data_IF_774324018858
#
_entry.id   IF_774324018858
#
_cell.length_a   1.000
_cell.length_b   1.000
_cell.length_c   1.000
_cell.angle_alpha   90.00
_cell.angle_beta   90.00
_cell.angle_gamma   90.00
#
_symmetry.space_group_name_H-M   'P 1'
#
loop_
_entity.id
_entity.type
_entity.pdbx_description
1 polymer ?
#
# COMPACT_ATOMS: atom_id res chain seq x y z
N UNK A 1 -50.77 -34.05 -31.38
CA UNK A 1 -50.57 -33.85 -30.46
C UNK A 1 -48.76 -32.54 -30.18
N UNK A 2 -48.22 -32.56 -31.07
CA UNK A 2 -46.95 -31.70 -30.70
C UNK A 2 -46.96 -30.65 -31.28
N UNK A 3 -47.63 -29.79 -31.85
CA UNK A 3 -47.63 -28.49 -32.25
C UNK A 3 -47.81 -27.43 -31.59
N UNK A 4 -47.91 -27.76 -30.09
CA UNK A 4 -48.21 -26.42 -29.13
C UNK A 4 -46.65 -26.22 -28.43
N UNK A 5 -45.79 -27.37 -28.49
CA UNK A 5 -44.26 -27.20 -27.89
C UNK A 5 -43.58 -26.39 -28.87
N UNK A 6 -44.03 -26.07 -30.27
CA UNK A 6 -43.36 -25.22 -30.81
C UNK A 6 -42.78 -23.43 -30.90
N UNK A 7 -44.28 -22.61 -30.66
CA UNK A 7 -44.68 -21.60 -30.42
C UNK A 7 -44.19 -21.29 -29.41
N UNK A 8 -44.15 -21.83 -28.32
CA UNK A 8 -43.80 -21.41 -26.94
C UNK A 8 -42.03 -21.13 -27.10
N UNK A 9 -41.55 -22.09 -27.65
CA UNK A 9 -40.13 -21.54 -27.80
C UNK A 9 -39.53 -20.99 -28.45
N UNK A 10 -39.99 -20.10 -29.64
CA UNK A 10 -39.84 -19.30 -30.09
C UNK A 10 -40.20 -17.76 -29.33
N UNK A 11 -40.84 -17.85 -28.66
CA UNK A 11 -41.19 -16.65 -27.94
C UNK A 11 -40.57 -16.38 -26.79
N UNK A 12 -39.63 -17.66 -26.42
CA UNK A 12 -39.13 -17.90 -25.13
C UNK A 12 -37.11 -17.00 -25.58
N UNK A 13 -37.02 -17.55 -27.02
CA UNK A 13 -35.79 -16.96 -27.24
C UNK A 13 -35.57 -16.09 -27.72
N UNK A 14 -36.75 -15.28 -28.45
CA UNK A 14 -36.96 -13.48 -29.14
C UNK A 14 -36.68 -13.00 -27.41
N UNK A 15 -37.74 -13.38 -26.40
CA UNK A 15 -37.52 -12.77 -25.39
C UNK A 15 -36.05 -12.64 -24.68
N UNK A 16 -35.38 -13.78 -24.55
CA UNK A 16 -33.81 -13.58 -24.17
C UNK A 16 -32.89 -13.22 -25.06
N UNK A 17 -33.16 -13.29 -25.99
CA UNK A 17 -32.41 -12.55 -26.86
C UNK A 17 -32.77 -10.51 -27.13
N UNK A 18 -33.79 -10.66 -26.68
CA UNK A 18 -33.95 -8.92 -26.22
C UNK A 18 -33.14 -8.99 -25.12
N UNK A 19 -33.81 -9.26 -24.12
CA UNK A 19 -32.91 -9.21 -22.38
C UNK A 19 -31.42 -9.67 -22.21
N UNK A 20 -30.75 -10.25 -23.44
CA UNK A 20 -29.54 -10.06 -23.36
C UNK A 20 -28.65 -8.84 -23.08
N UNK A 21 -29.15 -7.96 -24.22
CA UNK A 21 -28.04 -6.68 -24.18
C UNK A 21 -28.50 -6.14 -22.69
N UNK A 22 -29.73 -5.75 -22.33
CA UNK A 22 -29.63 -5.18 -21.42
C UNK A 22 -29.30 -5.91 -19.93
N UNK A 23 -29.47 -7.27 -19.79
CA UNK A 23 -28.76 -7.99 -18.75
C UNK A 23 -26.70 -7.46 -18.53
N UNK A 24 -26.28 -7.68 -19.78
CA UNK A 24 -24.95 -7.27 -20.75
C UNK A 24 -24.65 -5.92 -19.62
N UNK A 25 -25.93 -4.79 -20.07
CA UNK A 25 -25.69 -3.25 -19.75
C UNK A 25 -25.66 -3.30 -18.30
N UNK A 26 -26.63 -3.59 -17.99
CA UNK A 26 -26.63 -3.93 -16.46
C UNK A 26 -25.39 -4.64 -15.66
N UNK A 27 -25.19 -5.66 -16.42
CA UNK A 27 -23.85 -6.50 -15.91
C UNK A 27 -22.47 -5.27 -15.75
N UNK A 28 -22.33 -4.35 -16.96
CA UNK A 28 -20.93 -3.64 -17.15
C UNK A 28 -21.29 -2.73 -16.22
N UNK A 29 -22.39 -1.87 -15.79
CA UNK A 29 -22.91 -0.88 -15.11
C UNK A 29 -22.40 -1.62 -13.88
N UNK A 30 -22.60 -2.79 -13.18
CA UNK A 30 -22.66 -3.30 -12.17
C UNK A 30 -20.70 -3.30 -11.76
N UNK A 31 -20.23 -3.66 -12.56
CA UNK A 31 -18.79 -3.98 -12.73
C UNK A 31 -18.37 -2.64 -12.40
N UNK A 32 -18.48 -1.82 -13.47
CA UNK A 32 -18.08 -0.30 -13.21
C UNK A 32 -18.26 1.08 -11.84
N UNK A 33 -19.57 0.75 -11.35
CA UNK A 33 -19.94 1.49 -10.42
C UNK A 33 -19.64 0.59 -8.99
N UNK A 34 -18.61 -0.46 -8.99
CA UNK A 34 -18.18 -0.90 -7.80
C UNK A 34 -19.31 -0.49 -6.59
N UNK A 35 -20.63 -0.93 -5.72
CA UNK A 35 -21.61 -0.97 -5.34
C UNK A 35 -21.27 -0.84 -3.96
N UNK A 36 -20.26 -2.20 -3.66
CA UNK A 36 -19.64 -1.96 -2.35
C UNK A 36 -18.87 -1.19 -2.32
N UNK A 37 -18.32 0.02 -2.93
CA UNK A 37 -17.18 1.10 -2.29
C UNK A 37 -15.97 0.61 -1.88
N UNK A 38 -15.80 -0.82 -2.42
CA UNK A 38 -14.49 -1.54 -2.13
C UNK A 38 -14.12 -2.32 -3.69
N UNK A 39 -12.63 -1.74 -3.76
CA UNK A 39 -11.76 -2.23 -4.92
C UNK A 39 -11.00 -2.94 -4.15
N UNK A 40 -10.94 -4.53 -4.49
CA UNK A 40 -9.61 -5.12 -3.99
C UNK A 40 -8.86 -5.48 -5.54
N UNK A 41 -7.91 -4.75 -6.00
CA UNK A 41 -6.75 -4.94 -7.35
C UNK A 41 -5.94 -5.92 -6.60
N UNK A 42 -5.87 -7.30 -6.85
CA UNK A 42 -4.49 -8.06 -6.62
C UNK A 42 -3.95 -8.39 -8.00
N UNK A 43 -2.15 -8.34 -8.03
CA UNK A 43 -1.57 -8.38 -9.66
C UNK A 43 -0.76 -9.39 -9.05
N UNK A 44 -0.39 -10.32 -9.86
CA UNK A 44 0.35 -11.85 -9.80
C UNK A 44 0.71 -12.07 -11.45
N UNK A 45 2.40 -11.78 -11.34
CA UNK A 45 3.38 -11.18 -11.00
C UNK A 45 3.09 -9.44 -11.26
N UNK A 46 2.40 -9.03 -10.40
CA UNK A 46 1.95 -7.19 -10.51
C UNK A 46 1.58 -6.91 -11.54
N UNK A 47 0.24 -7.48 -12.41
CA UNK A 47 -0.38 -7.35 -13.57
C UNK A 47 -1.67 -7.77 -12.66
N UNK A 48 -2.99 -7.16 -13.40
CA UNK A 48 -4.35 -7.18 -13.08
C UNK A 48 -5.28 -6.18 -13.88
N UNK A 49 -6.56 -6.21 -14.01
CA UNK A 49 -7.38 -5.52 -14.73
C UNK A 49 -6.95 -4.24 -14.04
N UNK A 50 -6.67 -3.91 -13.09
CA UNK A 50 -6.65 -2.39 -12.40
C UNK A 50 -4.90 -1.86 -12.10
N UNK A 51 -4.29 -3.17 -11.84
CA UNK A 51 -2.39 -3.09 -11.90
C UNK A 51 -2.16 -3.14 -13.14
N UNK A 52 -1.02 -2.08 -13.32
CA UNK A 52 0.43 -2.16 -14.64
C UNK A 52 1.59 -2.70 -13.88
N UNK A 53 2.08 -3.57 -14.96
CA UNK A 53 3.34 -4.04 -14.51
C UNK A 53 4.34 -2.83 -13.84
N UNK A 54 4.98 -3.37 -12.84
CA UNK A 54 6.50 -2.07 -12.35
C UNK A 54 6.64 -1.86 -13.38
N UNK A 55 7.20 -0.36 -13.76
CA UNK A 55 7.98 0.34 -14.76
C UNK A 55 8.68 1.91 -13.62
N UNK A 56 9.69 1.85 -14.42
CA UNK A 56 10.38 1.50 -15.68
C UNK A 56 10.60 -0.32 -16.04
N UNK A 57 10.50 -0.79 -16.90
CA UNK A 57 11.06 -2.60 -17.16
C UNK A 57 12.06 -2.63 -16.81
N UNK A 58 12.95 -1.39 -17.32
CA UNK A 58 14.65 -1.45 -17.07
C UNK A 58 14.57 -1.62 -15.95
N UNK A 59 14.42 -1.07 -14.47
CA UNK A 59 14.37 -0.99 -13.19
C UNK A 59 14.11 -2.62 -12.50
N UNK A 60 13.73 -3.63 -13.00
CA UNK A 60 13.31 -4.77 -12.78
C UNK A 60 13.83 -5.96 -13.79
N UNK A 61 13.66 -7.24 -12.71
CA UNK A 61 14.29 -8.04 -13.33
C UNK A 61 13.02 -9.48 -13.21
N UNK A 62 12.44 -10.27 -14.09
CA UNK A 62 11.45 -11.05 -13.09
C UNK A 62 11.89 -12.20 -12.44
N UNK A 63 11.66 -12.54 -11.65
CA UNK A 63 12.54 -14.12 -11.35
C UNK A 63 12.21 -14.72 -11.85
N UNK A 64 12.97 -16.11 -11.57
CA UNK A 64 13.13 -17.02 -12.29
C UNK A 64 12.15 -17.98 -12.05
N UNK A 65 11.19 -18.61 -12.97
CA UNK A 65 10.19 -19.77 -12.47
C UNK A 65 10.31 -20.97 -11.47
N UNK A 66 11.82 -21.25 -11.58
CA UNK A 66 12.23 -22.39 -10.38
C UNK A 66 12.16 -21.83 -8.92
N UNK A 67 11.84 -20.29 -8.69
CA UNK A 67 11.34 -20.04 -7.47
C UNK A 67 9.52 -19.92 -7.24
N UNK A 68 9.27 -20.42 -6.66
CA UNK A 68 8.15 -20.61 -6.57
C UNK A 68 6.87 -19.70 -5.89
N UNK A 69 7.37 -18.44 -6.39
CA UNK A 69 6.94 -17.23 -6.48
C UNK A 69 7.15 -16.42 -7.65
N UNK A 70 6.37 -16.21 -8.82
CA UNK A 70 6.42 -15.40 -9.64
C UNK A 70 6.61 -13.34 -8.89
N UNK A 71 7.74 -12.93 -9.25
CA UNK A 71 7.74 -12.09 -8.43
C UNK A 71 8.73 -11.02 -9.45
N UNK A 72 9.42 -10.01 -8.91
CA UNK A 72 10.81 -9.73 -9.66
C UNK A 72 11.55 -9.01 -8.80
N UNK A 73 12.77 -8.74 -9.12
CA UNK A 73 13.69 -8.32 -8.53
C UNK A 73 14.08 -6.80 -8.93
N UNK A 74 14.36 -5.85 -7.81
CA UNK A 74 14.43 -4.55 -8.10
C UNK A 74 16.17 -4.32 -8.83
N UNK A 75 16.34 -3.89 -9.69
CA UNK A 75 17.87 -3.79 -10.33
C UNK A 75 18.06 -2.02 -9.88
N UNK A 76 16.75 -1.40 -9.66
CA UNK A 76 17.48 -0.07 -9.34
C UNK A 76 16.35 1.12 -9.01
N UNK A 77 16.34 2.11 -8.37
CA UNK A 77 14.81 2.66 -7.72
C UNK A 77 14.55 4.26 -8.77
N UNK A 78 13.45 4.70 -8.31
CA UNK A 78 12.51 3.88 -7.68
C UNK A 78 11.54 3.16 -8.82
N UNK A 79 10.85 1.88 -8.35
CA UNK A 79 9.66 1.02 -8.99
C UNK A 79 8.92 1.97 -8.61
N UNK A 80 7.91 2.01 -9.80
CA UNK A 80 6.41 2.74 -9.75
C UNK A 80 5.65 1.11 -10.60
N UNK A 81 4.18 1.76 -9.60
CA UNK A 81 3.24 0.37 -10.10
C UNK A 81 2.17 0.92 -10.43
N UNK A 82 1.32 1.38 -11.28
CA UNK A 82 0.28 2.01 -11.87
C UNK A 82 -1.13 1.38 -11.51
N UNK A 83 -1.99 1.81 -10.45
CA UNK A 83 -3.18 1.65 -10.21
C UNK A 83 -4.55 2.52 -11.03
N UNK A 84 -5.02 2.20 -11.86
CA UNK A 84 -6.37 2.64 -12.28
C UNK A 84 -7.38 2.73 -11.25
N UNK A 85 -8.26 3.92 -10.93
CA UNK A 85 -9.17 3.85 -10.41
C UNK A 85 -10.08 4.18 -11.56
N UNK A 86 -11.75 3.50 -11.27
CA UNK A 86 -12.35 3.18 -11.70
C UNK A 86 -13.44 4.30 -10.91
N UNK A 87 -13.20 5.04 -10.03
CA UNK A 87 -13.83 5.81 -9.64
C UNK A 87 -12.88 6.44 -8.50
N UNK A 88 -13.73 7.33 -7.71
CA UNK A 88 -12.57 8.14 -6.36
C UNK A 88 -12.58 7.23 -5.20
N UNK A 89 -12.19 7.30 -4.54
CA UNK A 89 -11.73 6.33 -3.49
C UNK A 89 -11.20 7.51 -2.18
N UNK A 90 -11.31 7.47 -0.64
CA UNK A 90 -10.88 7.70 0.21
C UNK A 90 -9.46 7.34 1.21
N UNK A 91 -9.33 6.05 1.00
CA UNK A 91 -8.33 5.19 1.37
C UNK A 91 -7.51 4.37 0.38
N UNK A 92 -6.53 3.79 0.40
CA UNK A 92 -5.60 2.90 -0.02
C UNK A 92 -5.23 2.19 0.64
N UNK A 93 -5.43 0.93 0.86
CA UNK A 93 -4.20 -0.13 1.48
C UNK A 93 -3.38 -0.81 0.43
N UNK A 94 -2.11 -1.05 0.88
CA UNK A 94 -0.94 -1.05 0.04
C UNK A 94 -0.48 -2.61 0.83
N UNK A 95 -0.57 -4.05 0.14
CA UNK A 95 0.02 -5.24 1.07
C UNK A 95 1.29 -5.15 -0.30
N UNK A 96 2.44 -5.39 0.26
CA UNK A 96 3.63 -5.63 -0.63
C UNK A 96 4.12 -6.88 0.55
N UNK A 97 4.53 -7.88 -0.65
CA UNK A 97 6.12 -9.13 0.15
C UNK A 97 6.64 -8.43 -0.91
N UNK A 98 7.61 -8.34 0.38
CA UNK A 98 9.33 -7.89 0.38
C UNK A 98 10.12 -8.71 0.97
N UNK A 99 10.92 -9.44 -0.31
CA UNK A 99 12.61 -9.60 0.27
C UNK A 99 13.53 -8.31 0.07
N UNK A 100 14.04 -7.42 1.66
CA UNK A 100 14.60 -6.33 1.70
C UNK A 100 16.10 -6.75 0.87
N UNK A 101 16.21 -8.44 1.01
CA UNK A 101 18.01 -8.23 0.72
C UNK A 101 18.73 -7.69 1.41
N UNK A 102 20.19 -6.84 1.47
CA UNK A 102 20.31 -6.20 1.69
C UNK A 102 20.10 -4.42 2.39
N UNK A 103 19.07 -4.03 1.59
CA UNK A 103 18.62 -2.65 1.63
C UNK A 103 18.33 -2.17 3.20
N UNK A 104 18.99 -1.28 4.13
CA UNK A 104 18.46 -0.50 5.16
C UNK A 104 17.16 -0.36 5.01
N UNK A 105 16.53 0.21 4.01
CA UNK A 105 15.07 1.40 4.19
C UNK A 105 14.45 0.80 2.77
N UNK A 106 13.15 0.71 3.04
CA UNK A 106 12.15 0.69 2.09
C UNK A 106 10.89 1.53 2.19
N UNK A 107 10.76 2.18 1.57
CA UNK A 107 9.96 3.49 1.33
C UNK A 107 8.47 3.05 0.41
N UNK A 108 7.18 3.61 0.58
CA UNK A 108 6.04 3.08 -0.05
C UNK A 108 5.75 4.65 -0.11
N UNK A 109 5.00 5.17 -1.39
CA UNK A 109 4.87 6.79 -1.88
C UNK A 109 3.57 6.38 -2.74
N UNK A 110 2.53 7.39 -2.94
CA UNK A 110 1.37 7.81 -4.06
C UNK A 110 2.34 8.55 -4.57
N UNK A 111 1.70 8.91 -6.37
CA UNK A 111 1.99 10.11 -7.24
C UNK A 111 0.03 10.17 -8.00
N UNK A 112 -0.48 11.11 -7.82
CA UNK A 112 -1.82 11.04 -8.83
C UNK A 112 -1.41 11.45 -10.56
N UNK A 113 -1.82 10.64 -10.87
CA UNK A 113 -1.68 10.80 -12.42
C UNK A 113 -0.42 11.32 -12.80
N UNK A 114 0.51 10.55 -12.46
CA UNK A 114 2.14 10.53 -12.51
C UNK A 114 2.56 11.94 -12.61
N UNK A 115 1.89 13.00 -11.82
CA UNK A 115 2.51 14.35 -11.33
C UNK A 115 3.34 14.27 -10.18
N UNK A 116 4.25 14.29 -9.98
CA UNK A 116 5.60 14.14 -9.27
C UNK A 116 5.81 14.87 -7.96
N UNK A 117 5.12 16.40 -8.44
CA UNK A 117 5.05 17.43 -7.09
C UNK A 117 4.42 17.16 -5.94
N UNK A 118 3.95 16.21 -5.75
CA UNK A 118 3.00 15.65 -4.78
C UNK A 118 3.70 13.99 -4.33
N UNK A 119 5.05 14.03 -4.34
CA UNK A 119 5.58 12.65 -3.71
C UNK A 119 5.86 12.60 -2.37
N UNK A 120 4.77 11.94 -1.50
CA UNK A 120 5.03 11.64 -0.16
C UNK A 120 5.47 9.88 0.15
N UNK A 121 6.55 9.94 0.68
CA UNK A 121 6.91 8.92 1.01
C UNK A 121 6.81 8.24 2.67
N UNK A 122 6.25 7.16 2.49
CA UNK A 122 6.11 6.62 4.08
C UNK A 122 7.53 5.35 4.43
N UNK A 123 7.97 4.96 5.58
CA UNK A 123 8.73 4.18 5.54
C UNK A 123 8.12 2.62 5.89
N UNK A 124 7.89 2.14 4.95
CA UNK A 124 7.60 0.85 4.78
C UNK A 124 8.50 -0.58 5.33
N UNK A 125 9.88 -0.36 5.30
CA UNK A 125 10.76 -1.50 6.00
C UNK A 125 12.26 -0.92 6.68
N UNK A 126 12.55 -0.89 7.28
CA UNK A 126 13.76 -0.42 8.14
C UNK A 126 14.56 -1.40 8.81
N UNK A 127 15.63 -1.73 7.99
CA UNK A 127 16.51 -2.78 8.80
C UNK A 127 16.80 -3.02 10.14
N UNK A 128 17.39 -1.61 10.56
CA UNK A 128 18.54 -1.37 12.00
C UNK A 128 16.95 -1.80 13.03
N UNK A 129 15.93 -1.03 12.47
CA UNK A 129 14.63 -0.72 13.81
C UNK A 129 14.00 -2.50 14.04
N UNK A 130 14.15 -3.59 12.71
CA UNK A 130 13.39 -4.76 12.47
C UNK A 130 14.29 -5.37 13.25
N UNK A 131 15.83 -5.74 13.22
CA UNK A 131 17.09 -6.03 14.03
C UNK A 131 16.82 -5.75 15.42
N UNK A 132 16.52 -4.18 16.04
CA UNK A 132 16.14 -4.06 17.07
C UNK A 132 15.42 -4.19 17.94
N UNK A 133 14.21 -4.79 16.94
CA UNK A 133 12.51 -5.11 17.16
C UNK A 133 12.45 -6.71 17.83
N UNK A 134 13.78 -6.94 17.10
CA UNK A 134 13.63 -8.71 17.78
C UNK A 134 13.66 -9.11 19.39
N UNK A 135 12.69 -9.71 19.42
CA UNK A 135 12.48 -10.76 21.02
C UNK A 135 13.99 -10.62 21.81
N UNK A 136 14.31 -9.96 23.07
CA UNK A 136 15.56 -10.33 23.66
C UNK A 136 16.24 -9.18 23.45
N UNK A 137 16.68 -8.28 22.41
CA UNK A 137 17.54 -7.09 21.20
C UNK A 137 17.49 -5.71 22.75
N UNK A 138 16.64 -5.21 22.32
CA UNK A 138 15.88 -4.16 23.11
C UNK A 138 14.56 -4.14 23.57
N UNK A 139 14.30 -3.24 24.55
CA UNK A 139 12.62 -3.87 24.97
C UNK A 139 12.27 -2.63 24.47
N UNK A 140 10.69 -2.79 24.57
CA UNK A 140 9.67 -2.53 23.20
C UNK A 140 8.85 -2.37 24.39
N UNK A 141 8.68 -0.33 24.09
CA UNK A 141 7.48 0.24 24.98
C UNK A 141 6.73 0.83 23.44
N UNK A 142 4.97 0.29 23.99
CA UNK A 142 4.08 0.86 22.57
C UNK A 142 2.78 1.75 23.07
N UNK A 143 2.85 2.33 22.57
CA UNK A 143 1.69 3.43 22.94
C UNK A 143 0.96 4.69 21.84
N UNK A 144 -0.06 5.28 21.51
CA UNK A 144 -0.96 6.18 20.61
C UNK A 144 -0.06 5.92 19.53
N UNK A 145 0.44 4.89 18.60
CA UNK A 145 1.10 5.08 17.66
C UNK A 145 2.72 4.83 17.46
N UNK A 146 3.36 4.80 18.15
CA UNK A 146 4.35 4.61 18.89
C UNK A 146 5.28 4.14 19.17
N UNK A 147 6.64 3.73 18.66
CA UNK A 147 7.09 2.87 19.52
C UNK A 147 8.90 2.80 20.35
N UNK A 148 8.86 3.04 21.29
CA UNK A 148 10.05 3.29 21.95
C UNK A 148 10.65 2.03 22.56
N UNK A 149 11.99 2.06 21.68
CA UNK A 149 13.11 1.02 21.14
C UNK A 149 13.94 1.96 23.03
N UNK A 150 14.41 0.73 23.87
CA UNK A 150 15.43 1.11 24.91
C UNK A 150 16.18 0.09 25.33
N UNK A 151 17.21 0.32 25.11
CA UNK A 151 18.53 -0.73 25.23
C UNK A 151 18.90 -1.22 26.37
N UNK A 152 18.57 0.03 27.58
CA UNK A 152 18.39 -0.64 29.17
C UNK A 152 16.61 -0.14 29.25
N UNK A 153 15.92 -0.80 29.91
CA UNK A 153 14.86 -0.86 30.77
C UNK A 153 14.29 0.56 31.73
N UNK A 154 14.89 1.24 31.18
CA UNK A 154 14.87 2.55 32.12
C UNK A 154 13.47 3.25 32.31
N UNK A 155 12.37 3.05 31.40
CA UNK A 155 11.45 3.11 31.51
C UNK A 155 10.00 2.58 31.37
N UNK A 156 9.09 2.13 32.25
CA UNK A 156 7.75 1.26 32.74
C UNK A 156 6.54 1.64 31.30
N UNK A 157 6.61 2.68 30.71
CA UNK A 157 5.92 3.79 30.04
C UNK A 157 6.03 4.11 28.92
N UNK A 158 5.40 4.28 27.59
CA UNK A 158 5.52 5.21 26.79
C UNK A 158 5.55 7.19 27.53
N UNK A 159 4.13 6.78 28.35
CA UNK A 159 4.36 8.12 29.03
C UNK A 159 5.44 8.69 30.34
N UNK A 160 6.04 7.97 30.59
CA UNK A 160 7.15 8.19 31.39
C UNK A 160 8.04 8.67 30.73
N UNK A 161 8.64 7.90 29.82
CA UNK A 161 9.64 8.43 28.69
C UNK A 161 9.33 10.41 28.72
N UNK A 162 8.24 10.24 27.87
CA UNK A 162 7.89 11.84 27.35
C UNK A 162 7.58 12.57 28.16
N UNK A 163 7.26 12.29 30.03
CA UNK A 163 7.57 13.50 30.72
C UNK A 163 8.64 13.59 31.20
N UNK A 164 9.42 12.72 31.45
CA UNK A 164 10.93 13.15 31.93
C UNK A 164 11.63 12.34 30.79
N UNK A 165 12.28 12.83 29.85
CA UNK A 165 13.30 12.10 29.03
C UNK A 165 14.96 11.97 28.79
N UNK A 166 15.24 11.09 28.31
CA UNK A 166 16.83 11.17 29.15
C UNK A 166 17.22 12.47 27.94
N UNK A 167 18.51 12.68 28.66
CA UNK A 167 20.03 13.62 27.21
C UNK A 167 18.59 13.36 25.68
N UNK A 168 19.18 14.48 25.04
CA UNK A 168 18.68 14.63 23.70
C UNK A 168 19.45 13.63 22.79
N UNK A 169 20.83 13.62 23.04
CA UNK A 169 22.15 12.61 22.90
C UNK A 169 22.07 11.19 22.66
N UNK A 170 20.84 11.16 23.77
CA UNK A 170 20.82 9.09 24.10
C UNK A 170 19.89 9.12 23.31
N UNK A 171 18.45 10.25 22.82
CA UNK A 171 18.13 9.66 21.82
C UNK A 171 17.55 9.71 20.94
N UNK A 172 17.71 8.78 19.72
CA UNK A 172 17.15 8.81 18.24
C UNK A 172 15.85 9.00 17.60
N UNK A 173 15.34 9.63 16.69
CA UNK A 173 14.05 9.61 16.68
C UNK A 173 13.73 9.48 14.65
N UNK A 174 13.05 8.60 14.44
CA UNK A 174 12.94 8.24 13.02
C UNK A 174 11.21 8.03 12.69
N UNK A 175 11.19 9.48 12.12
CA UNK A 175 9.54 9.25 11.54
C UNK A 175 8.07 8.70 12.61
N UNK A 176 8.89 10.01 13.39
CA UNK A 176 7.60 10.91 14.45
C UNK A 176 6.41 11.32 13.74
N UNK A 177 5.16 10.72 14.22
CA UNK A 177 4.04 11.65 12.99
C UNK A 177 3.59 13.01 13.86
N UNK A 178 4.16 13.20 14.80
CA UNK A 178 3.87 14.63 15.82
C UNK A 178 5.22 15.30 16.06
N UNK A 179 4.94 16.88 16.79
CA UNK A 179 6.19 17.40 17.18
C UNK A 179 6.20 16.66 18.49
N UNK A 180 7.31 16.71 18.95
CA UNK A 180 7.83 16.20 20.65
C UNK A 180 8.33 17.62 21.32
N UNK A 181 8.01 17.47 22.35
CA UNK A 181 8.20 18.48 23.65
C UNK A 181 9.85 18.87 23.78
N UNK A 182 10.99 18.17 22.79
CA UNK A 182 12.22 18.06 22.80
C UNK A 182 13.17 17.98 21.06
N UNK A 183 14.02 18.33 21.67
CA UNK A 183 14.87 18.45 20.11
C UNK A 183 15.39 16.66 20.04
N UNK A 184 15.54 16.23 18.95
CA UNK A 184 16.08 14.80 18.58
C UNK A 184 16.72 15.04 17.35
N UNK A 185 18.07 14.04 17.67
CA UNK A 185 18.43 13.69 16.33
C UNK A 185 18.01 12.34 15.40
N UNK A 186 17.48 13.18 14.26
CA UNK A 186 16.67 12.22 13.15
C UNK A 186 18.07 10.76 13.16
N UNK A 187 17.06 9.52 12.89
CA UNK A 187 17.84 8.49 13.00
C UNK A 187 18.73 8.27 11.50
N UNK A 188 19.87 7.80 11.18
CA UNK A 188 20.21 8.23 9.97
C UNK A 188 19.90 6.47 9.26
N UNK A 189 19.13 6.55 8.05
CA UNK A 189 19.20 6.05 7.33
C UNK A 189 19.78 4.30 7.48
N UNK A 190 21.45 4.88 7.45
CA UNK A 190 22.34 3.88 7.49
C UNK A 190 22.43 3.21 8.99
N UNK A 191 21.51 3.77 9.61
CA UNK A 191 21.57 2.51 11.00
C UNK A 191 22.50 2.82 12.05
N UNK A 192 23.56 3.85 11.90
CA UNK A 192 24.74 3.59 12.80
C UNK A 192 23.65 4.38 14.14
N UNK A 193 23.44 3.68 15.08
CA UNK A 193 23.00 3.96 16.57
C UNK A 193 24.15 4.22 17.78
N UNK A 194 25.25 4.43 17.42
CA UNK A 194 26.33 4.19 17.78
C UNK A 194 26.10 5.60 19.03
N UNK A 195 25.86 5.69 20.36
CA UNK A 195 25.86 5.94 21.42
C UNK A 195 24.35 6.48 21.42
N UNK A 196 23.61 6.25 20.77
CA UNK A 196 21.62 5.99 21.54
C UNK A 196 21.41 4.92 21.93
N UNK A 197 20.82 5.08 22.77
CA UNK A 197 20.19 4.20 23.97
C UNK A 197 18.31 4.51 23.92
N UNK A 198 18.01 4.97 23.15
CA UNK A 198 16.39 5.21 22.89
C UNK A 198 16.49 5.15 21.71
N UNK A 199 15.30 4.34 20.75
CA UNK A 199 14.79 4.81 19.40
C UNK A 199 13.46 5.33 19.44
N UNK A 200 12.88 6.52 19.56
CA UNK A 200 11.22 6.68 18.86
C UNK A 200 10.81 6.75 17.47
N UNK A 201 10.14 5.66 17.40
CA UNK A 201 9.65 5.50 16.16
C UNK A 201 7.98 5.65 15.82
N UNK A 202 7.67 5.81 14.62
CA UNK A 202 6.28 5.43 14.46
C UNK A 202 6.48 3.96 13.38
N UNK A 203 7.55 3.44 13.40
CA UNK A 203 8.04 2.42 13.07
C UNK A 203 7.10 1.36 13.34
N UNK A 204 6.47 0.08 12.59
CA UNK A 204 6.04 -0.96 13.36
C UNK A 204 6.71 -2.18 12.27
N UNK A 205 7.43 -2.97 13.54
CA UNK A 205 8.46 -4.21 13.05
C UNK A 205 7.50 -5.14 12.16
N UNK A 206 8.05 -5.87 11.12
CA UNK A 206 7.46 -6.46 10.25
C UNK A 206 7.86 -7.90 10.45
N UNK A 207 7.15 -9.08 11.10
CA UNK A 207 8.03 -10.07 11.01
C UNK A 207 7.79 -10.65 9.77
N UNK A 208 8.84 -11.66 9.85
CA UNK A 208 8.99 -12.54 8.89
C UNK A 208 9.15 -13.82 9.02
N UNK A 209 8.68 -14.81 9.04
CA UNK A 209 8.56 -16.25 8.89
C UNK A 209 9.48 -17.18 8.15
N UNK A 210 9.88 -16.52 6.78
CA UNK A 210 10.68 -17.26 5.30
C UNK A 210 11.36 -16.23 5.11
N UNK A 211 11.95 -15.34 5.90
CA UNK A 211 12.85 -14.36 4.77
C UNK A 211 11.85 -12.94 4.04
N UNK A 212 10.48 -13.74 3.62
CA UNK A 212 9.66 -12.53 3.12
C UNK A 212 9.08 -11.63 4.15
N UNK A 213 8.98 -10.61 4.16
CA UNK A 213 8.31 -9.29 4.63
C UNK A 213 7.00 -9.01 4.28
N UNK A 214 5.96 -9.11 4.65
CA UNK A 214 4.67 -8.63 4.88
C UNK A 214 4.64 -6.92 5.24
N UNK A 215 4.59 -6.60 4.02
CA UNK A 215 4.07 -5.07 4.37
C UNK A 215 2.93 -4.34 4.39
N UNK A 216 1.89 -3.94 4.81
CA UNK A 216 0.49 -3.20 5.43
C UNK A 216 0.84 -1.87 5.35
N UNK A 217 0.58 -1.05 4.12
CA UNK A 217 0.82 0.37 4.78
C UNK A 217 -0.91 0.93 4.34
N UNK A 218 -1.48 1.92 4.93
CA UNK A 218 -2.78 2.70 4.69
C UNK A 218 -2.23 4.03 4.62
N UNK A 219 -2.84 4.50 3.20
CA UNK A 219 -2.95 5.70 2.84
C UNK A 219 -4.50 6.54 3.01
N UNK A 220 -4.45 7.28 3.33
CA UNK A 220 -5.50 8.76 3.22
C UNK A 220 -5.44 9.58 2.12
N UNK A 221 -5.79 9.10 1.19
CA UNK A 221 -5.72 10.11 -0.12
C UNK A 221 -6.11 11.66 -0.09
N UNK A 222 -5.67 11.94 -0.71
CA UNK A 222 -5.68 13.84 -0.86
C UNK A 222 -6.80 13.93 -1.85
N UNK A 223 -7.51 15.15 -1.93
CA UNK A 223 -8.60 15.18 -2.88
C UNK A 223 -8.46 15.28 -4.32
N UNK A 224 -7.19 15.01 -4.84
CA UNK A 224 -6.40 15.59 -5.78
C UNK A 224 -6.27 13.60 -6.25
N UNK A 225 -5.63 12.73 -5.39
CA UNK A 225 -5.79 11.55 -5.70
C UNK A 225 -6.67 11.03 -5.68
N UNK A 226 -7.61 11.16 -4.78
CA UNK A 226 -9.25 11.17 -5.08
C UNK A 226 -10.04 11.18 -6.06
N UNK A 227 -9.19 12.13 -6.90
CA UNK A 227 -10.10 12.75 -8.55
C UNK A 227 -9.19 11.86 -9.47
N UNK A 228 -7.78 11.33 -9.14
CA UNK A 228 -7.09 11.13 -10.37
C UNK A 228 -7.50 9.62 -10.97
N UNK A 229 -7.57 9.68 -12.25
CA UNK A 229 -8.09 8.30 -13.01
C UNK A 229 -6.61 6.91 -12.76
N UNK A 230 -5.77 7.61 -12.38
CA UNK A 230 -4.59 7.07 -11.95
C UNK A 230 -4.04 7.56 -11.32
N UNK A 231 -3.36 6.45 -9.51
CA UNK A 231 -2.63 6.28 -8.66
C UNK A 231 -1.34 5.43 -9.28
N UNK A 232 -0.01 6.38 -9.20
CA UNK A 232 1.07 5.41 -9.34
C UNK A 232 1.39 5.44 -7.99
N UNK A 233 1.89 4.09 -7.40
CA UNK A 233 2.82 3.35 -5.91
C UNK A 233 3.94 3.80 -7.01
N UNK A 234 4.49 4.34 -5.80
CA UNK A 234 6.01 4.01 -5.37
C UNK A 234 6.67 3.59 -4.51
N UNK A 235 7.68 2.61 -5.16
CA UNK A 235 8.49 1.45 -4.54
C UNK A 235 9.88 1.93 -4.17
N UNK A 236 10.61 2.91 -2.75
CA UNK A 236 11.97 3.32 -3.18
C UNK A 236 12.69 2.39 -2.04
N UNK A 237 13.79 2.55 -2.43
CA UNK A 237 14.47 2.09 -1.44
C UNK A 237 15.95 3.42 -1.47
N UNK A 238 15.62 4.18 -0.57
CA UNK A 238 16.39 5.25 -0.35
C UNK A 238 18.32 5.47 -0.07
N UNK A 239 18.82 5.04 -1.06
CA UNK A 239 20.27 3.52 -0.24
C UNK A 239 21.76 4.61 -1.35
N UNK A 240 22.61 4.35 -0.97
CA UNK A 240 23.99 4.99 -1.50
C UNK A 240 24.18 3.79 -2.36
N UNK A 241 24.57 4.50 -3.70
CA UNK A 241 24.91 3.11 -4.95
C UNK A 241 25.77 1.66 -4.37
N UNK A 242 25.12 0.70 -3.77
CA UNK A 242 25.35 -0.41 -3.61
C UNK A 242 25.72 -1.30 -4.92
N UNK A 243 26.88 -1.95 -5.15
CA UNK A 243 27.33 -2.54 -6.58
C UNK A 243 25.85 -3.09 -6.43
N UNK A 244 25.04 -3.97 -6.34
CA UNK A 244 24.27 -4.41 -6.49
C UNK A 244 23.00 -4.86 -4.97
N UNK A 245 22.05 -3.96 -4.83
CA UNK A 245 20.88 -4.13 -3.95
C UNK A 245 19.67 -4.63 -4.78
N UNK A 246 19.51 -5.90 -4.59
CA UNK A 246 18.61 -6.62 -4.82
C UNK A 246 17.84 -7.28 -4.09
N UNK A 247 16.34 -6.06 -4.04
CA UNK A 247 15.70 -6.34 -3.18
C UNK A 247 14.80 -7.03 -4.02
N UNK A 248 13.49 -8.08 -3.83
CA UNK A 248 12.42 -8.84 -4.89
C UNK A 248 11.48 -8.57 -3.84
N UNK A 249 10.34 -8.40 -4.59
CA UNK A 249 8.82 -8.62 -4.23
C UNK A 249 7.91 -9.45 -5.17
N UNK A 250 7.15 -9.85 -4.71
CA UNK A 250 6.45 -10.86 -5.52
C UNK A 250 4.67 -10.70 -5.39
N UNK A 251 4.21 -10.44 -4.52
CA UNK A 251 2.91 -9.83 -4.18
C UNK A 251 2.22 -8.25 -3.90
N UNK A 252 1.68 -7.95 -4.72
CA UNK A 252 1.37 -6.51 -4.40
C UNK A 252 -0.37 -6.72 -4.43
N UNK A 253 -0.98 -6.37 -3.36
CA UNK A 253 -2.62 -6.14 -3.22
C UNK A 253 -2.73 -4.96 -2.46
N UNK A 254 -3.79 -4.48 -3.62
CA UNK A 254 -3.87 -2.91 -3.44
C UNK A 254 -5.59 -3.34 -3.33
N UNK A 255 -6.15 -2.55 -1.95
CA UNK A 255 -7.90 -2.50 -1.52
C UNK A 255 -8.12 -0.71 -1.60
N UNK A 256 -8.71 -0.41 -1.97
CA UNK A 256 -9.32 0.78 -1.89
C UNK A 256 -10.89 0.84 -1.47
N UNK A 257 -10.82 1.82 -0.63
CA UNK A 257 -12.44 2.18 0.28
C UNK A 257 -12.39 3.38 -0.13
N UNK A 258 -13.92 3.23 -0.86
CA UNK A 258 -14.59 4.56 -0.37
C UNK A 258 -15.72 4.74 -0.15
N UNK A 259 -16.83 5.65 -0.35
CA UNK A 259 -18.10 6.00 -0.04
C UNK A 259 -19.02 4.80 -0.72
N UNK A 260 -20.03 3.96 0.04
CA UNK A 260 -21.04 3.39 -0.47
C UNK A 260 -21.63 4.32 -1.31
N UNK A 261 -22.07 3.83 -2.61
CA UNK A 261 -23.08 4.87 -3.39
C UNK A 261 -23.98 5.03 -3.21
N UNK A 262 -24.73 5.90 -2.36
CA UNK A 262 -26.22 6.64 -2.10
C UNK A 262 -26.59 7.17 -3.26
N UNK A 263 -27.53 6.78 -3.64
CA UNK A 263 -28.85 6.47 -4.69
C UNK A 263 -29.48 7.68 -4.84
N UNK A 264 -29.45 8.96 -3.61
CA UNK A 264 -29.31 10.50 -4.24
C UNK A 264 -28.72 11.13 -5.48
N UNK A 265 -27.48 10.41 -5.74
CA UNK A 265 -26.72 10.56 -6.89
C UNK A 265 -27.32 10.61 -8.07
N UNK A 266 -28.29 9.87 -8.57
CA UNK A 266 -28.99 9.20 -9.99
C UNK A 266 -30.19 10.27 -9.72
N UNK A 267 -30.69 10.58 -9.30
CA UNK A 267 -31.98 11.80 -8.76
C UNK A 267 -30.86 13.24 -9.29
N UNK A 268 -30.28 13.57 -9.13
CA UNK A 268 -29.51 15.01 -9.79
C UNK A 268 -29.08 14.54 -11.20
N UNK A 269 -29.30 13.80 -11.55
CA UNK A 269 -28.49 12.93 -12.70
C UNK A 269 -30.36 13.39 -13.90
N UNK A 270 -31.07 12.47 -13.59
CA UNK A 270 -32.29 12.06 -13.85
C UNK A 270 -33.31 13.83 -13.86
N UNK A 271 -32.48 14.61 -12.96
CA UNK A 271 -33.43 15.82 -13.14
C UNK A 271 -33.15 16.49 -13.94
N UNK A 272 -31.78 16.29 -14.71
CA UNK A 272 -30.89 17.16 -15.50
C UNK A 272 -31.41 16.76 -17.06
N UNK A 273 -31.75 15.48 -17.45
CA UNK A 273 -32.35 15.31 -18.76
C UNK A 273 -34.01 15.12 -19.03
N UNK A 274 -34.96 15.64 -17.98
CA UNK A 274 -35.87 15.92 -18.18
C UNK A 274 -36.84 17.44 -17.88
N UNK A 275 -35.42 18.23 -17.89
CA UNK A 275 -35.60 19.79 -18.40
C UNK A 275 -35.04 20.20 -19.46
#
# INVERSE_FOLDING_TARGET
MPERFGLRWLTLSRLAWALAPLALLFWLAWVDLVPSAQLRAEGWPISGPYLRGPVPESRVEPLAPADIARGYRMLAEPVYVDLQQPRPFRTLSVQLELDPGNLQVVELGLIPDGRADHLTLQPAYHRVLEELSQPGRWTQLRGGGLVLLQREPDYENLDDFLRQPPEAERIAAYRVPFELPFTVDPLPPSGAASGTDFILTGYRPIGAPDGWRKIDQLFLLTTEQQSAASLRIVISAPERPLPSPSASFRTLRTSLLGDRVTWPVLRGWAGRWFR
#
